data_IF_151418725166
#
_entry.id   IF_151418725166
#
_cell.length_a   1.000
_cell.length_b   1.000
_cell.length_c   1.000
_cell.angle_alpha   90.00
_cell.angle_beta   90.00
_cell.angle_gamma   90.00
#
_symmetry.space_group_name_H-M   'P 1'
#
loop_
_entity.id
_entity.type
_entity.pdbx_description
1 polymer ?
#
# COMPACT_ATOMS: atom_id res chain seq x y z
N UNK A 1 12.09 -6.97 17.00
CA UNK A 1 10.58 -7.94 16.95
C UNK A 1 10.29 -8.20 15.74
N UNK A 2 10.37 -9.53 15.39
CA UNK A 2 9.74 -9.83 13.97
C UNK A 2 8.08 -9.34 14.04
N UNK A 3 7.71 -9.24 13.07
CA UNK A 3 6.27 -8.97 12.82
C UNK A 3 5.41 -10.33 13.47
N UNK A 4 4.53 -10.16 13.65
CA UNK A 4 3.73 -11.20 13.68
C UNK A 4 3.06 -11.26 13.06
N UNK A 5 1.97 -12.64 12.83
CA UNK A 5 1.77 -13.54 11.62
C UNK A 5 0.11 -12.30 11.44
N UNK A 6 -0.85 -11.69 12.45
CA UNK A 6 -1.35 -11.01 11.96
C UNK A 6 -0.94 -9.73 11.19
N UNK A 7 0.17 -9.19 11.41
CA UNK A 7 0.62 -7.83 10.68
C UNK A 7 1.02 -8.56 9.56
N UNK A 8 1.64 -9.46 9.27
CA UNK A 8 2.35 -10.17 8.10
C UNK A 8 0.54 -10.64 7.02
N UNK A 9 0.06 -11.28 7.71
CA UNK A 9 -1.46 -11.50 7.02
C UNK A 9 -1.58 -10.05 6.52
N UNK A 10 -1.91 -8.72 7.48
CA UNK A 10 -2.45 -7.67 7.16
C UNK A 10 -1.52 -7.40 5.23
N UNK A 11 -0.42 -7.12 5.52
CA UNK A 11 0.24 -6.79 4.17
C UNK A 11 0.23 -7.76 3.09
N UNK A 12 -0.08 -8.98 3.28
CA UNK A 12 -0.63 -9.69 2.08
C UNK A 12 -1.65 -9.23 1.69
N UNK A 13 -3.13 -9.05 2.72
CA UNK A 13 -4.05 -8.45 2.04
C UNK A 13 -3.76 -7.00 0.89
N UNK A 14 -2.94 -6.15 1.91
CA UNK A 14 -2.52 -5.15 1.22
C UNK A 14 -1.92 -4.95 0.00
N UNK A 15 -1.30 -6.40 -0.49
CA UNK A 15 -0.56 -6.66 -1.81
C UNK A 15 -1.62 -7.12 -2.20
N UNK A 16 -2.62 -7.90 -2.44
CA UNK A 16 -3.92 -8.26 -3.03
C UNK A 16 -4.80 -7.15 -3.34
N UNK A 17 -4.98 -5.82 -2.92
CA UNK A 17 -5.66 -5.37 -2.84
C UNK A 17 -4.94 -4.08 -4.03
N UNK A 18 -3.69 -4.09 -4.39
CA UNK A 18 -2.51 -3.80 -5.01
C UNK A 18 -2.61 -4.43 -6.54
N UNK A 19 -2.64 -5.66 -6.88
CA UNK A 19 -2.62 -6.57 -7.35
C UNK A 19 -4.14 -6.57 -8.23
N UNK A 20 -5.46 -6.68 -7.30
CA UNK A 20 -6.57 -7.03 -8.17
C UNK A 20 -7.13 -5.50 -8.30
N UNK A 21 -7.03 -4.40 -7.43
CA UNK A 21 -7.50 -3.20 -7.88
C UNK A 21 -6.86 -2.06 -8.77
N UNK A 22 -5.56 -2.72 -8.62
CA UNK A 22 -4.56 -1.37 -9.07
C UNK A 22 -3.98 -1.89 -10.63
N UNK A 23 -3.94 -3.33 -10.37
CA UNK A 23 -3.48 -4.31 -11.81
C UNK A 23 -1.91 -4.05 -11.60
N UNK A 24 -1.41 -4.25 -10.78
CA UNK A 24 0.20 -4.45 -10.98
C UNK A 24 0.90 -5.68 -10.57
N UNK A 25 2.31 -6.19 -10.55
CA UNK A 25 2.41 -7.47 -10.44
C UNK A 25 2.80 -7.18 -9.13
N UNK A 26 2.89 -8.66 -8.78
CA UNK A 26 3.04 -9.34 -7.18
C UNK A 26 4.27 -8.36 -6.53
N UNK A 27 5.62 -8.63 -7.61
CA UNK A 27 6.80 -8.36 -7.16
C UNK A 27 6.69 -6.71 -6.86
N UNK A 28 6.31 -5.88 -7.24
CA UNK A 28 6.03 -4.38 -7.66
C UNK A 28 5.02 -3.95 -6.37
N UNK A 29 4.02 -5.09 -5.85
CA UNK A 29 3.13 -4.49 -5.13
C UNK A 29 4.01 -4.91 -3.36
N UNK A 30 4.56 -6.06 -3.39
CA UNK A 30 5.66 -6.57 -2.56
C UNK A 30 6.92 -5.51 -2.43
N UNK A 31 7.64 -5.15 -3.37
CA UNK A 31 8.54 -4.06 -3.34
C UNK A 31 7.93 -2.72 -2.47
N UNK A 32 6.93 -2.09 -2.91
CA UNK A 32 6.20 -0.45 -2.83
C UNK A 32 5.46 -1.12 -0.58
N UNK A 33 4.99 -2.10 -0.47
CA UNK A 33 4.82 -2.15 0.73
C UNK A 33 6.21 -2.34 1.19
N UNK A 34 7.36 -3.06 1.02
CA UNK A 34 8.57 -3.14 1.82
C UNK A 34 9.36 -1.60 2.02
N UNK A 35 8.97 -1.00 0.81
CA UNK A 35 9.48 0.29 1.18
C UNK A 35 9.32 1.81 1.80
N UNK A 36 7.53 1.40 1.87
CA UNK A 36 6.90 2.23 2.87
C UNK A 36 6.96 2.01 4.36
N UNK A 37 7.40 -0.04 4.82
CA UNK A 37 6.28 -0.35 5.73
C UNK A 37 7.59 -1.24 6.48
N UNK A 38 8.16 -1.96 5.44
CA UNK A 38 10.05 -2.65 6.12
C UNK A 38 10.84 -2.24 6.86
N UNK A 39 10.72 -0.58 6.97
CA UNK A 39 11.55 -0.15 8.04
C UNK A 39 11.09 -0.27 9.77
N UNK A 40 11.69 -0.65 10.72
CA UNK A 40 11.19 -1.05 11.97
C UNK A 40 10.89 0.28 12.37
N UNK A 41 11.14 1.80 12.39
CA UNK A 41 10.60 2.91 12.61
C UNK A 41 8.72 2.77 11.78
N UNK A 42 8.26 3.20 10.79
CA UNK A 42 7.30 2.44 10.02
C UNK A 42 5.99 1.29 10.59
N UNK A 43 6.97 0.20 11.35
CA UNK A 43 6.01 -0.48 11.97
C UNK A 43 6.13 -0.20 13.61
N UNK A 44 6.68 0.45 14.23
CA UNK A 44 6.32 1.06 15.07
C UNK A 44 5.59 1.92 15.79
N UNK A 45 5.06 3.02 14.38
CA UNK A 45 4.30 4.23 14.28
C UNK A 45 3.16 3.56 13.78
N UNK A 46 2.87 2.73 12.78
CA UNK A 46 2.09 2.38 11.75
C UNK A 46 1.11 1.35 12.37
N UNK A 47 1.83 0.27 13.03
CA UNK A 47 0.84 -1.45 13.81
C UNK A 47 -0.19 -0.76 14.46
N UNK A 48 -0.19 -0.34 15.32
CA UNK A 48 -1.16 0.28 15.86
C UNK A 48 -2.36 0.89 15.55
N UNK A 49 -2.62 1.67 14.49
CA UNK A 49 -3.32 1.83 13.15
C UNK A 49 -3.75 1.41 12.37
N UNK A 50 -3.13 1.04 11.76
CA UNK A 50 -3.13 -0.01 10.60
C UNK A 50 -3.90 -1.30 10.76
N UNK A 51 -3.67 -1.80 11.61
CA UNK A 51 -4.95 -3.09 12.49
C UNK A 51 -6.20 -2.52 12.37
N UNK A 52 -6.29 -1.47 12.77
CA UNK A 52 -7.95 -0.70 13.12
C UNK A 52 -8.64 -0.48 11.62
N UNK A 53 -7.77 0.03 10.49
CA UNK A 53 -8.82 0.25 9.37
C UNK A 53 -8.24 -0.39 8.18
N UNK A 54 -9.08 -0.62 7.25
CA UNK A 54 -8.90 -1.64 5.89
C UNK A 54 -7.66 -1.73 4.93
N UNK A 55 -7.27 -2.84 4.77
CA UNK A 55 -5.78 -3.00 4.04
C UNK A 55 -5.75 -1.71 2.92
N UNK A 56 -7.00 -1.81 2.10
CA UNK A 56 -6.82 -0.94 1.24
C UNK A 56 -6.60 0.65 1.04
N UNK A 57 -6.62 1.30 2.47
CA UNK A 57 -6.39 2.50 3.01
C UNK A 57 -5.34 2.77 2.76
N UNK A 58 -4.56 1.85 3.25
CA UNK A 58 -2.94 1.71 3.32
C UNK A 58 -2.38 1.89 2.22
N UNK A 59 -3.40 0.55 1.36
CA UNK A 59 -2.52 0.02 0.03
C UNK A 59 -2.71 1.57 -1.05
N UNK A 60 -3.90 2.00 -1.22
CA UNK A 60 -3.67 2.99 -2.36
C UNK A 60 -2.66 4.12 -1.73
N UNK A 61 -2.65 4.44 -0.14
CA UNK A 61 -1.33 5.32 0.08
C UNK A 61 -0.19 5.27 -0.72
N UNK A 62 0.46 3.79 -0.95
CA UNK A 62 1.31 3.37 -1.39
C UNK A 62 1.75 3.24 -2.79
N UNK A 63 0.46 3.64 -3.71
CA UNK A 63 0.25 3.60 -4.86
C UNK A 63 0.48 4.96 -5.53
N UNK A 64 -0.79 5.81 -5.02
CA UNK A 64 -1.32 6.98 -5.49
C UNK A 64 -0.79 8.19 -4.38
N UNK A 65 -0.29 9.32 -4.96
CA UNK A 65 -0.75 10.75 -4.40
C UNK A 65 -1.76 10.95 -4.49
N UNK A 66 -2.17 11.84 -3.36
CA UNK A 66 -3.10 12.56 -3.34
C UNK A 66 -4.14 13.45 -4.64
N UNK A 67 -5.56 13.57 -5.30
CA UNK A 67 -5.64 14.59 -6.10
C UNK A 67 -5.88 15.72 -6.22
N UNK A 68 -5.90 16.61 -6.94
CA UNK A 68 -6.19 17.75 -7.11
C UNK A 68 -7.01 18.53 -6.17
N UNK A 69 -7.75 17.82 -4.93
CA UNK A 69 -8.80 18.12 -4.18
C UNK A 69 -8.24 17.54 -2.80
N UNK A 70 -6.49 17.05 -2.90
CA UNK A 70 -6.17 16.47 -1.63
C UNK A 70 -7.03 15.54 -0.60
N UNK A 71 -7.67 14.56 -2.04
CA UNK A 71 -8.11 13.48 -1.36
C UNK A 71 -7.05 12.33 -1.99
N UNK A 72 -7.77 10.88 -1.15
CA UNK A 72 -6.92 9.68 -1.26
C UNK A 72 -8.11 8.84 -1.55
N UNK A 73 -8.52 7.59 -2.17
CA UNK A 73 -9.11 6.67 -1.82
C UNK A 73 -8.96 6.10 -0.60
N UNK A 74 -9.46 5.69 -0.24
CA UNK A 74 -9.66 5.01 1.53
C UNK A 74 -10.40 3.56 1.59
N UNK A 75 -11.12 2.79 0.14
CA UNK A 75 -11.49 1.40 0.02
C UNK A 75 -12.90 1.45 0.77
N UNK A 76 -13.48 2.36 0.84
CA UNK A 76 -14.94 2.31 1.40
C UNK A 76 -15.58 2.70 0.07
N UNK A 77 -16.57 2.08 -0.28
CA UNK A 77 -17.67 1.97 -1.72
C UNK A 77 -18.12 3.36 -1.88
N UNK A 78 -18.64 4.09 -0.35
CA UNK A 78 -19.07 5.26 -0.50
C UNK A 78 -18.64 6.55 -0.51
N UNK A 79 -17.57 6.28 0.81
CA UNK A 79 -16.61 7.77 0.30
C UNK A 79 -16.06 8.11 -0.72
N UNK A 80 -15.55 6.86 -1.40
CA UNK A 80 -14.79 6.90 -3.02
C UNK A 80 -15.80 6.97 -3.79
N UNK A 81 -16.97 6.94 -3.64
CA UNK A 81 -18.15 6.75 -5.63
C UNK A 81 -18.00 8.01 -6.34
N UNK A 82 -17.04 9.24 -5.12
CA UNK A 82 -16.40 10.22 -6.52
C UNK A 82 -15.20 10.62 -6.80
N UNK A 83 -14.72 9.55 -6.35
CA UNK A 83 -12.99 9.23 -6.45
C UNK A 83 -12.93 8.86 -8.47
N UNK A 84 -11.99 9.82 -9.02
CA UNK A 84 -11.81 9.17 -10.18
C UNK A 84 -10.19 8.74 -9.92
N UNK A 85 -10.03 7.87 -10.11
CA UNK A 85 -8.48 6.82 -9.89
C UNK A 85 -7.72 7.30 -10.78
N UNK A 86 -7.76 8.06 -11.91
CA UNK A 86 -6.96 7.91 -13.05
C UNK A 86 -6.34 9.91 -13.09
N UNK A 87 -7.17 10.09 -12.39
CA UNK A 87 -6.63 11.54 -11.73
C UNK A 87 -6.12 11.34 -11.35
N UNK A 88 -5.52 10.66 -10.01
CA UNK A 88 -4.22 9.79 -8.81
C UNK A 88 -3.36 10.71 -9.44
N UNK A 89 -1.89 11.24 -8.68
CA UNK A 89 -0.44 10.89 -9.54
C UNK A 89 -0.06 9.63 -9.31
N UNK A 90 0.51 8.56 -9.84
CA UNK A 90 0.88 7.16 -9.67
C UNK A 90 2.66 7.67 -8.46
N UNK A 91 2.56 7.52 -7.63
CA UNK A 91 3.64 7.17 -6.94
C UNK A 91 5.05 6.00 -7.53
N UNK A 92 6.17 7.26 -7.86
CA UNK A 92 7.23 6.13 -8.52
C UNK A 92 7.36 4.99 -7.63
N UNK A 93 7.62 3.65 -8.54
CA UNK A 93 8.06 2.49 -8.11
C UNK A 93 9.81 2.69 -7.48
N UNK A 94 10.07 1.88 -6.03
CA UNK A 94 10.94 1.73 -5.79
C UNK A 94 12.25 1.59 -6.74
N UNK A 95 13.39 2.01 -6.72
CA UNK A 95 14.29 1.53 -7.59
C UNK A 95 15.05 0.22 -7.69
N UNK A 96 14.89 -0.55 -8.52
CA UNK A 96 14.62 -1.79 -8.96
C UNK A 96 16.11 -2.17 -8.53
N UNK A 97 17.46 -1.88 -8.46
CA UNK A 97 18.65 -2.02 -7.51
C UNK A 97 18.00 -1.75 -5.99
N UNK A 98 16.99 -1.51 -5.69
CA UNK A 98 16.75 -1.48 -3.84
C UNK A 98 16.49 -2.40 -3.54
N UNK A 99 16.55 -2.60 -2.30
CA UNK A 99 16.60 -4.09 -1.40
C UNK A 99 15.35 -4.44 -0.74
N UNK A 100 13.90 -3.55 -1.25
CA UNK A 100 12.34 -3.86 -1.08
C UNK A 100 12.02 -4.87 -2.35
N UNK A 101 12.94 -5.17 -3.54
CA UNK A 101 12.70 -6.23 -4.43
C UNK A 101 13.10 -7.06 -4.12
N UNK A 102 12.00 -7.73 -3.23
CA UNK A 102 12.61 -9.20 -2.74
C UNK A 102 11.85 -9.91 -3.08
N UNK A 103 11.08 -10.12 -4.50
CA UNK A 103 10.81 -11.12 -5.16
C UNK A 103 11.19 -10.95 -6.76
N UNK A 104 11.30 -12.18 -7.48
CA UNK A 104 11.37 -11.91 -9.46
C UNK A 104 10.15 -11.58 -9.65
N UNK A 105 9.98 -11.10 -10.83
CA UNK A 105 9.09 -10.45 -11.98
C UNK A 105 8.84 -11.71 -12.51
#
# INVERSE_FOLDING_TARGET
>A
MPLDDEMLGYFREMVDVLVERVGICRAEAVARINAVYGTRESVAFGVGLMGHELPEYWAYGTYYSPDHRDRLPIGDPTADADIDFGTHPVRPAPPKDSPFWTLEE
#
